data_IF_244462457725
#
_entry.id   IF_244462457725
#
_cell.length_a   1.000
_cell.length_b   1.000
_cell.length_c   1.000
_cell.angle_alpha   90.00
_cell.angle_beta   90.00
_cell.angle_gamma   90.00
#
_symmetry.space_group_name_H-M   'P 1'
#
loop_
_entity.id
_entity.type
_entity.pdbx_description
1 polymer ?
#
# COMPACT_ATOMS: atom_id res chain seq x y z
N UNK A 1 1.80 11.56 0.47
CA UNK A 1 0.40 12.30 -0.44
C UNK A 1 0.66 11.54 -1.68
N UNK A 2 1.89 13.01 -2.29
CA UNK A 2 1.79 12.82 -3.98
C UNK A 2 2.18 11.55 -4.72
N UNK A 3 3.42 10.70 -4.10
CA UNK A 3 3.51 9.36 -5.05
C UNK A 3 2.26 8.80 -5.17
N UNK A 4 1.91 8.63 -3.72
CA UNK A 4 0.46 7.64 -3.65
C UNK A 4 -1.00 7.82 -4.46
N UNK A 5 -1.18 9.43 -4.90
CA UNK A 5 -1.98 9.78 -5.93
C UNK A 5 -1.26 9.90 -7.21
N UNK A 6 0.06 9.73 -7.22
CA UNK A 6 0.19 9.31 -8.80
C UNK A 6 0.16 7.98 -9.34
N UNK A 7 0.73 6.77 -8.63
CA UNK A 7 0.55 5.53 -8.39
C UNK A 7 -0.98 5.03 -8.44
N UNK A 8 -1.93 5.57 -8.03
CA UNK A 8 -3.29 5.69 -8.47
C UNK A 8 -3.64 5.95 -9.49
N UNK A 9 -3.43 7.43 -10.11
CA UNK A 9 -3.24 7.51 -11.38
C UNK A 9 -3.08 6.39 -12.37
N UNK A 10 -1.84 5.86 -12.23
CA UNK A 10 -1.41 5.14 -13.01
C UNK A 10 -2.24 4.03 -13.23
N UNK A 11 -2.14 3.15 -12.02
CA UNK A 11 -3.37 1.53 -11.81
C UNK A 11 -4.52 2.05 -12.47
N UNK A 12 -4.97 2.93 -11.77
CA UNK A 12 -6.49 3.75 -12.71
C UNK A 12 -6.58 3.49 -14.68
N UNK A 13 -5.67 4.45 -14.73
CA UNK A 13 -5.58 4.43 -16.04
C UNK A 13 -4.78 3.40 -16.83
N UNK A 14 -4.04 2.23 -16.46
CA UNK A 14 -4.00 1.17 -17.29
C UNK A 14 -4.86 0.39 -16.92
N UNK A 15 -5.84 0.02 -15.87
CA UNK A 15 -7.47 -0.75 -15.88
C UNK A 15 -8.11 0.01 -16.58
N UNK A 16 -8.23 1.48 -17.06
CA UNK A 16 -9.47 1.88 -18.56
C UNK A 16 -8.54 1.76 -19.65
N UNK A 17 -7.59 1.67 -20.11
CA UNK A 17 -6.67 1.09 -21.10
C UNK A 17 -7.35 0.55 -21.79
N UNK A 18 -6.96 -0.98 -20.56
CA UNK A 18 -7.52 -2.23 -21.35
C UNK A 18 -9.24 -2.57 -21.69
N UNK A 19 -9.74 -1.60 -21.29
CA UNK A 19 -11.30 -1.65 -21.44
C UNK A 19 -11.31 -1.19 -22.70
N UNK A 20 -10.82 -0.04 -23.10
CA UNK A 20 -11.23 0.89 -24.36
C UNK A 20 -10.33 0.13 -25.66
N UNK A 21 -9.70 -1.04 -25.70
CA UNK A 21 -9.06 -1.99 -26.44
C UNK A 21 -10.07 -2.23 -27.62
N UNK A 22 -11.32 -1.99 -26.66
CA UNK A 22 -13.35 -2.70 -27.85
C UNK A 22 -13.06 -1.12 -28.30
N UNK A 23 -13.43 0.13 -28.38
CA UNK A 23 -13.72 1.18 -28.33
C UNK A 23 -13.25 1.68 -28.78
N UNK A 24 -12.00 1.66 -29.58
CA UNK A 24 -11.26 2.63 -30.22
C UNK A 24 -10.60 3.92 -29.88
N UNK A 25 -11.28 4.34 -28.36
CA UNK A 25 -10.33 5.15 -27.71
C UNK A 25 -9.15 4.80 -27.30
N UNK A 26 -8.14 5.58 -27.22
CA UNK A 26 -6.81 5.35 -26.54
C UNK A 26 -6.39 5.78 -25.73
N UNK A 27 -6.02 5.32 -24.17
CA UNK A 27 -5.27 5.88 -22.94
C UNK A 27 -3.54 5.82 -23.14
N UNK A 28 -3.46 6.81 -23.24
CA UNK A 28 -1.46 6.35 -22.95
C UNK A 28 -1.27 7.62 -21.72
N UNK A 29 0.11 7.49 -21.43
CA UNK A 29 0.77 7.84 -19.61
C UNK A 29 1.73 8.55 -19.80
N UNK A 30 1.90 9.83 -19.35
CA UNK A 30 3.07 10.20 -19.80
C UNK A 30 3.58 10.77 -17.95
N UNK A 31 5.06 10.32 -17.85
CA UNK A 31 5.46 9.98 -16.18
C UNK A 31 6.84 11.20 -16.06
N UNK A 32 6.44 12.66 -16.26
CA UNK A 32 7.72 13.40 -16.53
C UNK A 32 8.61 13.28 -15.10
N UNK A 33 10.06 13.58 -15.19
CA UNK A 33 10.81 13.42 -14.02
C UNK A 33 10.91 14.97 -13.95
N UNK A 34 11.75 15.39 -13.20
CA UNK A 34 11.84 16.85 -12.40
C UNK A 34 11.78 17.95 -14.17
N UNK A 35 10.57 18.61 -13.83
CA UNK A 35 10.65 19.70 -14.96
C UNK A 35 10.85 21.25 -14.67
N UNK A 36 11.85 21.65 -14.97
CA UNK A 36 12.20 23.30 -14.98
C UNK A 36 11.31 24.32 -15.34
N UNK A 37 10.45 24.52 -13.89
CA UNK A 37 9.71 25.21 -13.58
C UNK A 37 9.93 26.39 -12.23
N UNK A 38 9.06 27.95 -12.85
CA UNK A 38 9.79 28.82 -11.10
C UNK A 38 8.72 28.17 -10.14
N UNK A 39 7.84 27.32 -9.96
CA UNK A 39 7.67 26.73 -8.94
C UNK A 39 8.26 25.47 -8.88
N UNK A 40 8.79 24.72 -9.59
CA UNK A 40 9.63 23.22 -8.89
C UNK A 40 10.73 24.47 -8.21
N UNK A 41 11.23 25.14 -8.06
CA UNK A 41 12.43 26.43 -7.83
C UNK A 41 12.09 26.73 -6.79
N UNK A 42 10.93 27.67 -6.28
CA UNK A 42 10.46 27.70 -5.10
C UNK A 42 10.02 26.77 -4.50
N UNK A 43 9.32 25.44 -4.67
CA UNK A 43 9.57 24.15 -3.96
C UNK A 43 10.80 23.27 -3.34
N UNK A 44 11.65 23.96 -4.19
CA UNK A 44 13.18 23.34 -4.26
C UNK A 44 13.37 24.08 -2.59
N UNK A 45 13.36 25.50 -2.33
CA UNK A 45 13.99 26.14 -1.59
C UNK A 45 12.80 26.08 -0.08
N UNK A 46 11.36 25.86 -0.17
CA UNK A 46 11.13 26.01 0.68
C UNK A 46 10.82 24.39 0.81
N UNK A 47 11.22 23.13 0.52
CA UNK A 47 11.03 21.81 1.19
C UNK A 47 12.96 21.84 1.89
N UNK A 48 13.44 21.98 1.06
CA UNK A 48 15.27 22.46 1.48
C UNK A 48 15.27 22.99 2.86
N UNK A 49 14.70 23.85 3.74
CA UNK A 49 14.24 24.92 4.80
C UNK A 49 13.53 23.76 5.49
N UNK A 50 12.75 23.26 5.04
CA UNK A 50 11.23 22.97 6.30
C UNK A 50 11.65 20.92 6.47
N UNK A 51 12.72 20.73 5.27
CA UNK A 51 13.02 18.98 5.72
C UNK A 51 14.47 19.08 6.17
N UNK A 52 15.09 20.17 6.40
CA UNK A 52 16.86 20.36 7.13
C UNK A 52 16.55 20.41 8.41
N UNK A 53 15.06 21.14 8.69
CA UNK A 53 15.16 21.51 10.07
C UNK A 53 14.90 20.19 10.83
N UNK A 54 14.32 19.40 10.16
CA UNK A 54 13.59 17.76 10.52
C UNK A 54 14.40 16.55 10.30
N UNK A 55 15.37 16.74 9.51
CA UNK A 55 16.15 16.08 9.03
C UNK A 55 17.80 15.69 8.50
N UNK A 56 18.07 16.93 8.89
CA UNK A 56 19.40 17.28 9.21
C UNK A 56 19.92 17.62 7.34
N UNK A 57 21.17 18.06 7.03
CA UNK A 57 21.60 18.79 6.24
C UNK A 57 21.70 18.01 4.78
N UNK A 58 21.04 16.41 4.71
CA UNK A 58 21.26 15.61 3.87
C UNK A 58 19.61 15.37 2.91
N UNK A 59 18.84 16.23 3.42
CA UNK A 59 17.36 16.11 2.99
C UNK A 59 16.93 17.19 1.48
N UNK A 60 16.82 16.31 0.69
CA UNK A 60 16.07 16.34 -0.79
C UNK A 60 16.45 17.99 -1.45
N UNK A 61 18.01 17.85 -1.96
CA UNK A 61 18.39 18.24 -2.80
C UNK A 61 17.91 18.21 -4.26
N UNK A 62 16.62 18.94 -4.33
CA UNK A 62 16.27 18.79 -5.89
C UNK A 62 17.41 18.91 -6.81
N UNK A 63 18.03 19.91 -6.52
CA UNK A 63 19.38 20.53 -7.69
C UNK A 63 20.06 18.85 -8.24
N UNK A 64 20.15 18.21 -7.22
CA UNK A 64 20.78 16.88 -7.51
C UNK A 64 19.97 16.23 -8.93
N UNK A 65 18.76 16.66 -8.86
CA UNK A 65 18.45 15.97 -10.05
C UNK A 65 18.66 16.58 -11.69
N UNK A 66 18.97 16.34 -12.42
CA UNK A 66 18.85 17.11 -13.75
C UNK A 66 17.62 17.01 -14.29
N UNK A 67 17.25 18.32 -14.16
CA UNK A 67 15.74 19.23 -14.51
C UNK A 67 15.49 19.25 -16.53
N UNK A 68 14.27 18.76 -16.83
CA UNK A 68 14.26 18.45 -18.06
C UNK A 68 13.09 20.50 -18.46
N UNK A 69 13.32 20.52 -19.68
CA UNK A 69 12.34 21.36 -20.07
C UNK A 69 10.48 21.21 -20.18
N UNK A 70 9.81 22.20 -20.40
CA UNK A 70 8.96 21.99 -20.46
C UNK A 70 8.55 21.56 -22.13
N UNK A 71 9.20 22.32 -22.96
CA UNK A 71 9.40 22.05 -24.15
C UNK A 71 9.47 20.49 -24.80
N UNK A 72 10.34 19.71 -23.84
CA UNK A 72 10.67 18.70 -24.05
C UNK A 72 9.87 17.72 -23.51
N UNK A 73 8.95 17.93 -22.35
CA UNK A 73 7.69 17.24 -21.90
C UNK A 73 7.03 17.09 -22.50
N UNK A 74 6.45 18.59 -23.41
CA UNK A 74 5.74 18.43 -24.60
C UNK A 74 5.87 18.26 -25.87
N UNK A 75 6.69 17.85 -26.49
CA UNK A 75 7.41 17.18 -27.56
C UNK A 75 7.30 15.68 -27.35
N UNK A 76 7.35 15.08 -26.29
CA UNK A 76 7.19 13.79 -25.68
C UNK A 76 5.72 13.52 -25.55
N UNK A 77 5.06 14.44 -24.88
CA UNK A 77 3.53 13.93 -25.05
C UNK A 77 3.09 13.84 -26.30
N UNK A 78 3.28 14.77 -27.33
CA UNK A 78 2.88 15.17 -28.44
C UNK A 78 3.13 13.64 -29.45
N UNK A 79 4.34 13.00 -29.59
CA UNK A 79 4.90 11.57 -29.85
C UNK A 79 4.41 10.64 -28.94
N UNK A 80 3.92 10.62 -27.47
CA UNK A 80 3.57 9.21 -27.06
C UNK A 80 2.08 9.40 -27.74
N UNK A 81 1.09 10.31 -27.74
CA UNK A 81 -0.11 10.57 -28.69
C UNK A 81 -0.46 10.28 -29.77
N UNK A 82 0.82 10.15 -30.66
CA UNK A 82 1.25 10.55 -32.35
C UNK A 82 1.52 8.58 -32.29
N UNK A 83 1.98 8.54 -31.82
CA UNK A 83 2.97 6.94 -31.88
C UNK A 83 2.75 5.94 -31.27
N UNK A 84 2.02 5.82 -30.17
CA UNK A 84 2.22 4.43 -29.29
C UNK A 84 0.66 4.11 -29.35
N UNK A 85 0.53 3.23 -28.70
CA UNK A 85 -0.56 2.21 -28.61
C UNK A 85 -1.08 2.40 -27.28
N UNK A 86 -2.44 2.17 -27.34
CA UNK A 86 -3.56 2.45 -25.93
C UNK A 86 -2.57 1.65 -24.59
N UNK A 87 -2.60 2.29 -23.72
CA UNK A 87 -1.98 1.59 -22.65
C UNK A 87 -0.31 2.18 -22.56
N UNK A 88 0.07 2.87 -23.16
CA UNK A 88 1.42 2.77 -23.04
C UNK A 88 1.81 4.00 -21.93
N UNK A 89 3.04 3.96 -21.62
CA UNK A 89 3.34 4.00 -20.97
C UNK A 89 4.83 5.39 -20.82
N UNK A 90 4.88 6.33 -21.02
CA UNK A 90 6.03 7.07 -21.29
C UNK A 90 7.08 7.54 -20.08
N UNK A 91 8.22 7.51 -19.81
CA UNK A 91 9.06 8.46 -18.79
C UNK A 91 9.59 9.20 -19.77
N UNK A 92 9.13 10.26 -19.65
CA UNK A 92 10.30 11.84 -19.98
C UNK A 92 10.96 12.75 -18.78
N UNK A 93 12.38 11.86 -19.13
CA UNK A 93 13.45 12.10 -18.52
C UNK A 93 15.11 12.14 -19.43
N UNK A 94 15.52 13.47 -19.22
CA UNK A 94 16.97 13.76 -19.99
C UNK A 94 16.99 13.46 -21.47
N UNK A 95 17.69 13.90 -22.31
CA UNK A 95 18.17 13.58 -23.70
C UNK A 95 18.81 12.43 -24.26
N UNK A 96 18.60 11.19 -23.00
CA UNK A 96 19.37 9.92 -23.14
C UNK A 96 20.49 10.11 -22.57
N UNK A 97 21.17 8.75 -22.47
CA UNK A 97 21.19 8.11 -21.37
C UNK A 97 22.57 7.75 -20.26
N UNK A 98 21.61 7.41 -18.66
CA UNK A 98 22.94 6.88 -18.08
C UNK A 98 22.53 6.10 -17.03
N UNK A 99 23.65 4.57 -16.68
CA UNK A 99 23.90 3.77 -15.84
C UNK A 99 23.76 3.88 -14.55
N UNK A 100 23.24 3.91 -13.22
CA UNK A 100 24.01 3.79 -12.14
C UNK A 100 23.91 2.79 -11.80
N UNK A 101 25.31 1.80 -11.60
CA UNK A 101 25.43 0.81 -10.78
C UNK A 101 24.87 0.46 -9.67
N UNK A 102 24.74 -1.10 -9.37
CA UNK A 102 23.84 -1.70 -8.13
C UNK A 102 25.14 -2.01 -7.17
N UNK A 103 24.81 -1.16 -5.81
CA UNK A 103 25.05 -1.54 -4.42
C UNK A 103 24.15 -3.19 -4.26
N UNK A 104 25.28 -4.15 -4.33
CA UNK A 104 24.68 -5.57 -3.78
C UNK A 104 24.95 -5.12 -2.08
N UNK A 105 23.61 -5.47 -1.74
CA UNK A 105 23.31 -5.52 -0.34
C UNK A 105 23.58 -6.96 0.26
N UNK A 106 24.81 -7.03 0.83
CA UNK A 106 24.71 -8.55 1.80
C UNK A 106 23.53 -8.89 2.34
N UNK A 107 22.75 -10.25 2.00
CA UNK A 107 21.96 -10.51 2.51
C UNK A 107 21.94 -11.09 4.24
N UNK A 108 21.68 -9.68 4.64
CA UNK A 108 21.46 -9.93 6.11
C UNK A 108 20.33 -10.88 6.57
N UNK A 109 20.42 -12.04 7.08
CA UNK A 109 18.99 -12.65 7.54
C UNK A 109 18.58 -12.03 8.41
N UNK A 110 17.87 -11.13 8.42
CA UNK A 110 16.77 -10.39 9.22
C UNK A 110 15.54 -11.15 9.81
N UNK A 111 15.57 -11.53 10.70
CA UNK A 111 14.45 -12.35 11.13
C UNK A 111 13.95 -11.58 12.88
N UNK A 112 12.77 -11.13 12.36
CA UNK A 112 11.85 -10.10 13.49
C UNK A 112 11.27 -10.97 14.11
N UNK A 113 11.50 -11.01 15.45
CA UNK A 113 10.57 -11.90 16.71
C UNK A 113 9.48 -11.68 16.43
N UNK A 114 8.10 -12.11 16.75
CA UNK A 114 7.41 -11.45 16.58
C UNK A 114 6.17 -11.73 18.45
N UNK A 115 7.43 -12.74 19.25
CA UNK A 115 7.01 -12.96 20.26
C UNK A 115 6.86 -11.58 21.34
N UNK A 116 6.13 -11.89 22.52
CA UNK A 116 5.88 -10.99 23.18
C UNK A 116 5.53 -9.29 22.58
N UNK A 117 5.48 -9.07 21.17
CA UNK A 117 4.49 -7.89 20.45
C UNK A 117 3.83 -7.53 20.99
N UNK A 118 3.35 -5.99 20.77
CA UNK A 118 1.69 -5.69 20.41
C UNK A 118 1.49 -5.59 19.22
N UNK A 119 -0.05 -5.83 18.40
CA UNK A 119 -0.20 -6.01 17.29
C UNK A 119 -1.59 -5.11 17.21
N UNK A 120 -1.88 -4.24 16.15
CA UNK A 120 -2.94 -3.07 15.93
C UNK A 120 -3.14 -3.68 14.57
N UNK A 121 -4.78 -4.06 14.38
CA UNK A 121 -5.08 -4.38 13.24
C UNK A 121 -6.50 -4.02 12.77
N UNK A 122 -6.55 -3.45 11.76
CA UNK A 122 -7.76 -2.57 11.68
C UNK A 122 -8.52 -3.42 10.42
N UNK A 123 -9.92 -3.41 10.39
CA UNK A 123 -10.60 -4.50 9.95
C UNK A 123 -11.07 -5.93 10.60
N UNK A 124 -9.93 -6.15 11.21
CA UNK A 124 -10.17 -7.23 11.77
C UNK A 124 -11.21 -8.17 12.74
N UNK A 125 -12.45 -7.42 12.64
CA UNK A 125 -13.57 -8.47 13.53
C UNK A 125 -13.83 -9.63 12.87
N UNK A 126 -13.14 -9.90 11.26
CA UNK A 126 -13.35 -10.69 10.26
C UNK A 126 -12.19 -11.30 9.25
N UNK A 127 -12.69 -12.36 8.53
CA UNK A 127 -11.63 -12.58 7.37
C UNK A 127 -10.29 -12.20 8.06
N UNK A 128 -9.58 -11.83 6.61
CA UNK A 128 -8.24 -11.69 7.07
C UNK A 128 -7.83 -11.57 7.63
N UNK A 129 -8.35 -10.20 8.55
CA UNK A 129 -7.65 -9.53 10.02
C UNK A 129 -7.71 -10.41 10.63
N UNK A 130 -8.80 -10.97 11.16
CA UNK A 130 -8.76 -11.95 12.40
C UNK A 130 -8.22 -13.29 12.34
N UNK A 131 -8.02 -13.42 10.98
CA UNK A 131 -6.97 -14.54 10.72
C UNK A 131 -5.63 -14.64 11.30
N UNK A 132 -5.18 -12.75 10.74
CA UNK A 132 -3.85 -12.54 11.03
C UNK A 132 -3.90 -12.58 12.65
N UNK A 133 -4.79 -11.98 13.89
CA UNK A 133 -4.82 -11.71 14.98
C UNK A 133 -4.67 -13.47 15.47
N UNK A 134 -5.13 -14.45 15.16
CA UNK A 134 -5.09 -15.84 15.42
C UNK A 134 -3.26 -15.83 15.10
N UNK A 135 -3.29 -16.16 13.94
CA UNK A 135 -1.85 -16.64 13.72
C UNK A 135 -0.72 -16.28 14.31
N UNK A 136 -1.01 -14.83 14.80
CA UNK A 136 0.21 -14.00 15.37
C UNK A 136 0.37 -14.28 17.12
N UNK A 137 -1.42 -14.66 17.66
CA UNK A 137 -1.36 -15.12 18.82
C UNK A 137 -0.54 -16.30 19.31
N UNK A 138 -1.08 -17.13 18.33
CA UNK A 138 -0.81 -18.64 17.76
C UNK A 138 1.07 -18.57 18.02
N UNK A 139 1.88 -17.57 17.68
CA UNK A 139 3.47 -17.16 17.87
C UNK A 139 3.96 -16.38 18.28
N UNK A 140 2.85 -16.07 19.38
CA UNK A 140 3.41 -16.08 21.32
C UNK A 140 3.38 -14.06 20.57
N UNK A 141 2.86 -13.51 19.95
CA UNK A 141 2.80 -11.63 20.19
C UNK A 141 2.05 -11.60 21.56
N UNK A 142 2.60 -10.63 22.48
CA UNK A 142 1.56 -10.71 23.82
C UNK A 142 0.40 -9.96 23.37
N UNK A 143 -0.05 -9.38 22.76
CA UNK A 143 -1.18 -8.82 23.35
C UNK A 143 -1.91 -8.42 21.59
N UNK A 144 -3.43 -8.37 20.65
CA UNK A 144 -3.92 -8.53 19.65
C UNK A 144 -4.93 -6.87 20.16
N UNK A 145 -4.80 -5.93 19.78
CA UNK A 145 -5.93 -4.97 18.93
C UNK A 145 -7.07 -4.93 18.07
N UNK A 146 -7.74 -5.62 18.38
CA UNK A 146 -8.68 -6.24 16.90
C UNK A 146 -9.75 -5.05 16.99
N UNK A 147 -9.78 -3.83 15.73
CA UNK A 147 -10.49 -2.78 15.02
C UNK A 147 -11.63 -2.92 14.14
N UNK A 148 -12.52 -1.98 14.39
CA UNK A 148 -13.59 -2.64 13.55
C UNK A 148 -14.70 -1.52 13.51
N UNK A 149 -15.66 -1.76 12.97
CA UNK A 149 -16.60 -0.83 12.83
C UNK A 149 -17.29 -1.58 14.03
N UNK A 150 -18.41 0.14 14.75
CA UNK A 150 -19.18 -0.42 16.64
C UNK A 150 -20.06 -1.67 15.88
N UNK A 151 -20.86 -1.89 14.72
CA UNK A 151 -21.95 -2.76 13.98
C UNK A 151 -21.05 -4.12 14.01
N UNK A 152 -19.46 -4.18 13.53
CA UNK A 152 -19.17 -5.48 13.54
C UNK A 152 -19.46 -6.48 14.76
N UNK A 153 -18.53 -7.45 14.21
CA UNK A 153 -18.68 -9.23 14.67
C UNK A 153 -17.71 -8.91 15.94
N UNK A 154 -16.74 -8.04 16.32
CA UNK A 154 -15.81 -7.77 16.81
C UNK A 154 -15.57 -8.24 18.61
N UNK A 155 -16.63 -7.75 19.00
CA UNK A 155 -16.60 -8.65 20.54
C UNK A 155 -17.01 -9.86 20.53
N UNK A 156 -17.36 -10.71 19.69
CA UNK A 156 -17.69 -11.97 19.81
C UNK A 156 -16.21 -12.44 19.49
N UNK A 157 -15.48 -11.64 18.12
CA UNK A 157 -13.97 -12.18 17.38
C UNK A 157 -12.97 -12.60 18.50
N UNK A 158 -13.00 -11.11 19.47
CA UNK A 158 -12.32 -11.49 20.78
C UNK A 158 -12.57 -12.39 21.71
N UNK A 159 -13.41 -12.62 21.92
CA UNK A 159 -14.13 -13.49 23.27
C UNK A 159 -13.55 -14.75 22.42
N UNK A 160 -13.54 -14.99 21.42
CA UNK A 160 -13.02 -16.31 20.63
C UNK A 160 -11.57 -16.47 20.92
N UNK A 161 -10.83 -15.21 20.41
CA UNK A 161 -9.83 -15.19 20.74
C UNK A 161 -8.86 -15.27 21.62
N UNK A 162 -9.85 -14.90 23.04
CA UNK A 162 -9.39 -14.93 24.56
C UNK A 162 -9.64 -16.26 25.12
N UNK A 163 -10.72 -17.04 24.47
CA UNK A 163 -10.92 -18.60 24.81
C UNK A 163 -9.65 -19.43 24.29
N UNK A 164 -9.10 -19.20 23.25
CA UNK A 164 -7.86 -20.15 22.39
C UNK A 164 -6.80 -19.67 23.39
N UNK A 165 -6.55 -18.42 23.47
CA UNK A 165 -5.12 -17.45 23.72
C UNK A 165 -4.58 -17.81 24.99
N UNK A 166 -6.15 -16.91 25.60
CA UNK A 166 -5.73 -16.26 27.11
C UNK A 166 -6.51 -15.16 27.15
N UNK A 167 -7.54 -14.69 28.68
CA UNK A 167 -7.89 -13.45 28.72
C UNK A 167 -6.99 -12.39 28.76
N UNK A 168 -6.98 -11.13 28.56
CA UNK A 168 -6.24 -10.24 28.09
C UNK A 168 -5.52 -10.32 26.99
N UNK A 169 -5.48 -11.40 26.16
CA UNK A 169 -4.96 -11.32 24.92
C UNK A 169 -5.27 -10.67 23.70
N UNK A 170 -6.46 -10.01 23.26
CA UNK A 170 -7.21 -9.39 22.70
C UNK A 170 -8.50 -8.27 23.08
N UNK A 171 -7.97 -7.57 22.41
CA UNK A 171 -9.47 -6.09 23.22
C UNK A 171 -9.69 -5.68 21.66
N UNK A 172 -11.10 -5.56 21.69
CA UNK A 172 -12.02 -5.21 21.05
C UNK A 172 -11.55 -3.26 20.52
N UNK A 173 -11.55 -2.83 20.02
CA UNK A 173 -11.81 -1.32 19.95
C UNK A 173 -12.53 -0.72 18.59
N UNK A 174 -13.88 -0.21 18.94
CA UNK A 174 -15.02 -0.02 18.20
C UNK A 174 -14.24 1.30 17.01
N UNK A 175 -14.05 1.24 16.04
CA UNK A 175 -13.72 2.44 15.12
C UNK A 175 -13.73 2.48 13.94
N UNK A 176 -14.47 3.57 13.39
CA UNK A 176 -14.39 3.75 12.09
C UNK A 176 -13.17 4.42 11.68
N UNK A 177 -12.42 4.04 10.87
CA UNK A 177 -10.62 4.22 10.79
C UNK A 177 -10.77 5.60 9.66
N UNK A 178 -12.52 5.47 8.51
CA UNK A 178 -12.46 6.52 7.96
C UNK A 178 -12.29 8.35 8.92
N UNK A 179 -12.94 7.90 9.95
CA UNK A 179 -12.69 9.60 11.32
C UNK A 179 -11.10 9.45 11.51
N UNK A 180 -10.99 10.42 11.27
CA UNK A 180 -9.60 10.92 11.86
C UNK A 180 -9.48 11.09 13.40
N UNK A 181 -11.17 11.54 13.89
CA UNK A 181 -10.86 11.58 15.50
C UNK A 181 -11.21 10.59 16.24
N UNK A 182 -11.91 9.24 16.16
CA UNK A 182 -12.10 8.15 16.34
C UNK A 182 -10.55 7.58 16.25
N UNK A 183 -9.60 7.26 14.81
CA UNK A 183 -8.99 6.67 14.75
C UNK A 183 -7.88 6.78 15.71
N UNK A 184 -7.17 8.47 16.04
CA UNK A 184 -6.44 9.28 17.20
C UNK A 184 -6.92 8.37 18.59
N UNK A 185 -7.87 9.01 18.65
CA UNK A 185 -8.40 8.24 19.90
C UNK A 185 -8.31 6.49 20.13
N UNK A 186 -8.64 5.55 18.94
CA UNK A 186 -8.23 4.46 19.45
C UNK A 186 -6.65 4.23 19.46
N UNK A 187 -5.86 4.86 18.51
CA UNK A 187 -3.95 4.87 18.72
C UNK A 187 -3.72 4.74 20.12
N UNK A 188 -4.53 6.16 20.75
CA UNK A 188 -3.73 6.55 22.25
C UNK A 188 -4.86 5.49 22.78
N UNK A 189 -6.02 5.00 23.04
CA UNK A 189 -6.39 3.97 23.93
C UNK A 189 -5.62 2.60 24.07
N UNK A 190 -4.67 2.25 22.33
CA UNK A 190 -4.70 1.13 22.28
C UNK A 190 -2.82 1.17 23.01
N UNK A 191 -2.03 2.25 22.90
CA UNK A 191 -0.83 2.64 22.96
C UNK A 191 -0.85 2.53 24.49
N UNK A 192 -1.94 3.48 25.38
CA UNK A 192 -2.02 3.54 26.56
C UNK A 192 -2.60 1.83 27.59
N UNK A 193 -3.06 1.76 27.11
CA UNK A 193 -3.53 -0.52 27.26
C UNK A 193 -2.67 -1.20 26.95
N UNK A 194 -1.35 -1.26 25.86
CA UNK A 194 -0.72 -2.43 25.78
C UNK A 194 0.70 -1.65 26.17
N UNK A 195 0.78 0.00 26.97
CA UNK A 195 1.87 0.32 27.31
C UNK A 195 3.06 0.40 26.05
N UNK A 196 2.59 0.86 24.35
CA UNK A 196 3.16 0.65 23.53
C UNK A 196 2.79 0.07 22.35
N UNK A 197 2.97 0.12 20.76
CA UNK A 197 2.64 -0.29 19.33
C UNK A 197 4.13 -0.87 18.93
N UNK A 198 4.02 -2.18 18.67
CA UNK A 198 5.27 -2.88 18.33
C UNK A 198 4.63 -3.03 16.35
N UNK A 199 3.60 -3.38 16.12
CA UNK A 199 2.73 -3.59 14.80
C UNK A 199 1.66 -3.30 14.75
N UNK A 200 1.66 -2.48 13.05
CA UNK A 200 0.59 -2.06 12.88
C UNK A 200 0.38 -2.76 11.90
N UNK A 201 -1.28 -3.94 11.39
CA UNK A 201 -2.03 -4.20 10.22
C UNK A 201 -2.71 -3.55 9.67
N UNK A 202 -2.67 -2.36 8.93
CA UNK A 202 -3.78 -1.92 7.55
C UNK A 202 -4.04 -2.76 6.89
N UNK A 203 -5.75 -3.66 7.45
CA UNK A 203 -5.97 -4.64 6.76
C UNK A 203 -7.37 -4.07 6.75
N UNK A 204 -7.98 -2.97 7.16
CA UNK A 204 -9.21 -2.65 6.37
C UNK A 204 -9.43 -2.21 5.02
N UNK A 205 -10.28 -2.81 4.65
CA UNK A 205 -10.11 -2.40 2.78
C UNK A 205 -11.80 -2.85 2.87
N UNK A 206 -11.87 -2.26 1.28
CA UNK A 206 -13.21 -2.62 0.42
C UNK A 206 -13.06 -2.89 -0.94
N UNK A 207 -13.84 -3.73 -1.69
CA UNK A 207 -14.11 -3.94 -2.93
C UNK A 207 -15.61 -3.03 -3.73
N UNK A 208 -15.88 -2.50 -4.13
CA UNK A 208 -16.64 -1.52 -4.46
C UNK A 208 -16.39 -0.52 -5.40
N UNK A 209 -16.50 -0.73 -6.75
CA UNK A 209 -16.29 0.19 -7.82
C UNK A 209 -17.39 1.20 -7.61
N UNK A 210 -18.72 0.65 -7.23
CA UNK A 210 -19.63 1.88 -7.46
C UNK A 210 -19.75 2.99 -6.25
N UNK A 211 -18.61 2.85 -5.32
CA UNK A 211 -18.90 3.97 -4.20
C UNK A 211 -16.81 4.32 -3.90
N UNK A 212 -17.13 5.40 -5.35
CA UNK A 212 -16.06 5.57 -5.34
C UNK A 212 -15.15 6.56 -4.22
N UNK A 213 -16.04 7.34 -3.43
CA UNK A 213 -15.01 7.68 -2.10
C UNK A 213 -15.07 7.15 -0.72
N UNK A 214 -15.99 6.32 -0.78
CA UNK A 214 -15.84 5.40 0.42
C UNK A 214 -14.85 4.34 0.26
N UNK A 215 -14.59 3.87 -0.94
CA UNK A 215 -13.50 3.00 -1.31
C UNK A 215 -12.02 3.35 -1.34
N UNK A 216 -12.08 5.40 -1.77
CA UNK A 216 -10.32 6.01 -1.87
C UNK A 216 -10.60 6.54 -0.17
N UNK A 217 -11.97 6.58 0.44
CA UNK A 217 -11.30 7.06 2.21
C UNK A 217 -11.31 5.32 2.80
N UNK A 218 -11.85 4.13 2.72
CA UNK A 218 -11.17 3.00 3.57
C UNK A 218 -9.69 2.43 2.71
N UNK A 219 -9.80 2.43 1.64
CA UNK A 219 -8.68 2.16 1.04
C UNK A 219 -7.62 2.51 0.79
N UNK A 220 -7.26 3.91 1.26
CA UNK A 220 -6.16 5.33 0.73
C UNK A 220 -6.18 6.01 2.10
N UNK A 221 -6.89 7.05 2.38
CA UNK A 221 -7.02 7.67 3.47
C UNK A 221 -6.81 7.34 4.79
N UNK A 222 -7.50 5.94 4.94
CA UNK A 222 -7.54 5.58 6.21
C UNK A 222 -6.00 4.54 6.57
N UNK A 223 -5.76 4.05 5.78
CA UNK A 223 -4.70 3.53 5.61
C UNK A 223 -3.45 4.34 5.44
N UNK A 224 -3.63 5.30 5.15
CA UNK A 224 -2.28 6.51 5.30
C UNK A 224 -2.27 7.51 6.91
N UNK A 225 -3.68 7.76 7.44
CA UNK A 225 -3.86 8.05 8.70
C UNK A 225 -3.15 7.16 9.63
N UNK A 226 -3.33 5.64 9.32
CA UNK A 226 -2.80 5.04 10.34
C UNK A 226 -1.85 4.21 10.10
N UNK A 227 -1.04 4.53 9.29
CA UNK A 227 0.45 4.31 9.01
C UNK A 227 1.10 5.78 9.27
N UNK A 228 0.34 6.87 9.26
CA UNK A 228 1.58 7.91 9.71
C UNK A 228 1.32 8.10 11.24
N UNK A 229 0.30 7.68 11.80
CA UNK A 229 -0.19 7.82 13.23
C UNK A 229 1.15 6.57 14.07
N UNK A 230 0.63 5.22 13.36
CA UNK A 230 1.89 4.57 13.84
C UNK A 230 3.33 4.59 13.81
N UNK A 231 3.87 5.54 12.70
CA UNK A 231 4.61 5.90 12.21
C UNK A 231 5.38 7.03 13.73
N UNK A 232 4.53 7.65 14.08
CA UNK A 232 4.92 9.10 14.93
C UNK A 232 5.00 7.97 16.48
N UNK A 233 3.84 7.04 16.86
CA UNK A 233 4.35 6.53 18.10
C UNK A 233 5.14 4.98 18.02
N UNK A 234 5.51 4.72 17.04
CA UNK A 234 6.54 3.62 17.02
C UNK A 234 8.05 4.45 17.05
N UNK A 235 7.95 5.52 15.62
CA UNK A 235 9.09 5.90 15.70
C UNK A 235 10.22 6.69 16.68
N UNK A 236 11.63 6.01 16.72
CA UNK A 236 12.78 6.61 17.24
C UNK A 236 12.78 8.05 17.65
N UNK A 237 12.51 8.64 16.12
CA UNK A 237 12.39 9.64 15.89
C UNK A 237 11.43 11.07 16.82
N UNK A 238 10.32 10.14 17.43
CA UNK A 238 9.41 11.04 18.46
C UNK A 238 9.75 9.55 20.08
N UNK A 239 10.43 8.86 20.18
CA UNK A 239 11.06 8.71 21.39
C UNK A 239 10.40 7.34 21.13
N UNK A 240 9.79 6.89 19.91
CA UNK A 240 9.42 5.53 20.03
C UNK A 240 10.69 4.17 19.89
N UNK A 241 10.42 2.82 19.89
CA UNK A 241 11.24 1.34 19.69
C UNK A 241 11.68 1.77 18.26
N UNK A 242 11.14 2.13 17.53
CA UNK A 242 10.82 1.33 16.13
C UNK A 242 9.77 0.54 15.69
N UNK A 243 9.33 -0.17 15.07
CA UNK A 243 8.51 -0.73 14.51
C UNK A 243 8.44 -1.78 13.25
N UNK A 244 6.79 -2.12 12.58
CA UNK A 244 6.55 -2.71 11.35
C UNK A 244 5.22 -2.39 11.54
N UNK A 245 5.15 -1.61 10.09
CA UNK A 245 3.99 -1.23 9.19
C UNK A 245 3.48 -2.42 8.33
N UNK A 246 2.66 -2.97 8.47
CA UNK A 246 1.98 -3.67 7.00
C UNK A 246 0.87 -3.26 7.03
N UNK A 247 1.50 -2.80 5.20
CA UNK A 247 0.15 -2.34 4.53
C UNK A 247 -0.29 -3.42 3.08
N UNK A 248 -1.84 -3.76 3.47
CA UNK A 248 -2.55 -4.87 2.94
C UNK A 248 -2.90 -3.85 1.38
N UNK A 249 -2.09 -4.15 0.14
CA UNK A 249 -2.14 -3.81 -1.21
C UNK A 249 -3.35 -5.10 -1.82
N UNK A 250 -2.67 -5.65 -3.05
CA UNK A 250 -3.34 -6.63 -3.88
C UNK A 250 -2.56 -6.78 -5.17
N UNK A 251 -2.69 -8.41 -5.06
CA UNK A 251 -1.80 -8.36 -6.59
C UNK A 251 -2.77 -7.01 -7.33
N UNK A 252 -4.09 -6.72 -7.54
CA UNK A 252 -4.51 -5.43 -8.13
C UNK A 252 -3.85 -3.79 -8.27
N UNK A 253 -2.84 -4.17 -6.92
CA UNK A 253 -1.99 -3.13 -6.56
C UNK A 253 -0.83 -3.49 -8.00
N UNK A 254 -0.33 -4.30 -8.67
CA UNK A 254 0.71 -4.57 -9.31
C UNK A 254 0.19 -4.85 -10.56
N UNK A 255 -0.89 -5.55 -10.78
CA UNK A 255 -1.63 -5.77 -12.01
C UNK A 255 -2.83 -5.41 -12.40
N UNK A 256 -3.30 -4.46 -13.27
CA UNK A 256 -4.74 -3.96 -13.11
C UNK A 256 -5.66 -4.76 -13.52
N UNK A 257 -6.76 -4.43 -12.83
CA UNK A 257 -8.10 -5.59 -12.71
C UNK A 257 -9.17 -4.34 -13.94
N UNK A 258 -9.71 -4.93 -15.24
CA UNK A 258 -10.00 -3.89 -15.68
C UNK A 258 -11.64 -3.93 -15.38
N UNK A 259 -12.28 -4.96 -14.56
CA UNK A 259 -13.66 -5.01 -14.13
C UNK A 259 -13.56 -3.76 -12.76
N UNK A 260 -12.74 -3.21 -11.99
CA UNK A 260 -12.09 -3.15 -10.72
C UNK A 260 -11.04 -1.58 -10.65
N UNK A 261 -11.50 -0.63 -11.69
CA UNK A 261 -10.76 0.54 -12.15
C UNK A 261 -10.36 1.05 -10.49
N UNK A 262 -11.16 1.67 -9.81
CA UNK A 262 -11.18 2.54 -8.67
C UNK A 262 -10.60 1.92 -7.41
N UNK A 263 -11.07 0.70 -7.09
CA UNK A 263 -10.41 -0.36 -6.36
C UNK A 263 -9.01 -0.63 -6.68
N UNK A 264 -8.35 -1.14 -8.05
CA UNK A 264 -7.04 -0.80 -8.51
C UNK A 264 -6.35 0.17 -8.29
N UNK A 265 -6.89 1.74 -8.48
CA UNK A 265 -6.20 2.51 -8.44
C UNK A 265 -5.70 2.83 -6.89
N UNK A 266 -6.74 2.40 -6.14
CA UNK A 266 -6.58 2.33 -4.40
C UNK A 266 -5.63 1.86 -3.92
N UNK A 267 -4.88 0.15 -4.61
CA UNK A 267 -4.08 -0.57 -4.23
C UNK A 267 -2.85 -0.06 -4.99
N UNK A 268 -2.69 -0.10 -6.11
CA UNK A 268 -1.61 1.03 -6.60
C UNK A 268 -1.15 2.15 -5.35
N UNK A 269 -2.02 2.56 -4.88
CA UNK A 269 -2.03 3.84 -4.21
C UNK A 269 -0.90 3.53 -2.78
N UNK A 270 -1.57 2.55 -2.49
CA UNK A 270 -1.10 1.94 -1.27
C UNK A 270 0.34 0.92 -1.22
N UNK A 271 0.68 0.67 -2.53
CA UNK A 271 1.89 0.16 -2.98
C UNK A 271 3.06 1.69 -3.22
N UNK A 272 2.40 3.09 -3.57
CA UNK A 272 3.40 4.22 -3.62
C UNK A 272 3.56 4.81 -3.00
N UNK A 273 2.55 4.90 -2.06
CA UNK A 273 2.89 5.47 -0.50
C UNK A 273 3.52 4.78 0.26
N UNK A 274 3.62 3.04 0.32
CA UNK A 274 3.90 2.38 1.19
C UNK A 274 5.84 2.39 1.23
N UNK A 275 5.87 2.29 -0.47
CA UNK A 275 7.75 2.55 -0.92
C UNK A 275 8.32 4.13 -0.58
N UNK A 276 7.45 5.20 -0.45
CA UNK A 276 7.61 6.48 -0.38
C UNK A 276 7.95 6.71 1.69
N UNK A 277 7.17 6.14 2.01
CA UNK A 277 7.45 5.84 3.87
C UNK A 277 8.24 5.08 4.04
N UNK A 278 8.73 4.22 3.74
CA UNK A 278 9.86 3.04 4.12
C UNK A 278 10.76 3.62 4.22
N UNK A 279 11.38 4.22 3.00
CA UNK A 279 12.53 5.12 2.82
C UNK A 279 13.19 6.50 4.08
N UNK A 280 12.11 6.23 5.32
CA UNK A 280 12.46 7.10 6.43
C UNK A 280 13.07 5.65 7.69
N UNK A 281 13.11 4.52 7.04
CA UNK A 281 13.65 3.56 8.23
C UNK A 281 15.14 3.86 8.78
N UNK A 282 16.15 4.48 8.23
CA UNK A 282 17.49 4.68 8.80
C UNK A 282 17.11 5.08 9.90
N UNK A 283 16.16 6.69 10.26
CA UNK A 283 15.58 7.60 11.28
C UNK A 283 14.50 7.28 11.81
N UNK A 284 13.96 6.35 11.74
CA UNK A 284 12.61 5.88 12.52
C UNK A 284 12.76 4.51 13.16
N UNK A 285 13.63 3.59 12.69
CA UNK A 285 13.75 2.50 12.96
C UNK A 285 12.29 1.60 12.78
N UNK A 286 11.07 2.31 11.73
CA UNK A 286 9.78 1.98 11.33
C UNK A 286 9.58 0.88 10.31
N UNK A 287 9.73 -0.10 9.93
CA UNK A 287 9.79 -0.75 8.68
C UNK A 287 8.48 -1.11 8.09
N UNK A 288 8.51 -0.70 7.14
CA UNK A 288 7.02 -0.73 6.27
C UNK A 288 7.33 -1.75 4.90
N UNK A 289 6.18 -2.58 5.28
CA UNK A 289 6.15 -3.59 4.46
C UNK A 289 4.55 -3.75 3.72
N UNK A 290 4.49 -4.69 2.75
CA UNK A 290 3.41 -4.76 1.84
C UNK A 290 3.07 -5.94 1.56
N UNK A 291 1.57 -6.50 1.98
CA UNK A 291 1.20 -7.78 1.48
C UNK A 291 0.38 -7.65 0.47
N UNK A 292 0.32 -8.59 -0.92
CA UNK A 292 -0.16 -8.35 -2.17
C UNK A 292 -1.41 -9.84 -2.18
N UNK A 293 -2.02 -9.42 -1.22
CA UNK A 293 -2.69 -10.84 -1.45
C UNK A 293 -3.51 -11.17 -3.12
N UNK A 294 -3.71 -12.65 -3.56
CA UNK A 294 -4.22 -12.55 -5.01
C UNK A 294 -5.30 -12.79 -4.66
N UNK A 295 -6.58 -13.75 -5.07
CA UNK A 295 -8.05 -13.90 -4.82
C UNK A 295 -8.27 -14.84 -3.93
N UNK A 296 -8.49 -14.39 -2.82
CA UNK A 296 -8.47 -15.00 -1.29
C UNK A 296 -10.17 -15.30 -1.15
N UNK A 297 -11.00 -16.71 -0.70
CA UNK A 297 -12.10 -17.20 -0.53
C UNK A 297 -12.17 -16.24 1.02
N UNK A 298 -13.04 -15.22 0.80
CA UNK A 298 -13.58 -14.10 1.97
C UNK A 298 -15.07 -13.33 1.45
N UNK A 299 -15.58 -12.84 2.20
CA UNK A 299 -16.63 -12.01 1.90
C UNK A 299 -16.09 -11.14 1.07
N UNK A 300 -15.59 -10.52 1.20
CA UNK A 300 -14.97 -9.23 -0.04
C UNK A 300 -14.87 -9.33 -1.46
N UNK A 301 -14.80 -11.05 -2.20
CA UNK A 301 -15.32 -11.13 -3.20
C UNK A 301 -17.23 -11.52 -3.43
N UNK A 302 -17.32 -11.68 -2.28
CA UNK A 302 -18.97 -11.92 -2.36
C UNK A 302 -19.79 -11.08 -3.68
N UNK A 303 -20.91 -10.95 -4.33
CA UNK A 303 -21.43 -10.60 -5.31
C UNK A 303 -20.80 -9.37 -5.85
N UNK A 304 -19.57 -9.59 -6.58
CA UNK A 304 -18.42 -9.44 -6.90
C UNK A 304 -19.08 -8.50 -8.44
N UNK A 305 -19.93 -9.27 -8.80
CA UNK A 305 -20.79 -8.39 -10.38
C UNK A 305 -21.41 -7.22 -9.82
N UNK A 306 -21.96 -6.77 -8.25
CA UNK A 306 -22.93 -6.15 -8.08
C UNK A 306 -21.98 -4.61 -8.01
N UNK A 307 -20.80 -5.05 -7.11
CA UNK A 307 -19.29 -4.42 -7.30
C UNK A 307 -19.21 -3.75 -8.61
N UNK A 308 -19.37 -4.01 -9.53
CA UNK A 308 -18.75 -2.83 -10.28
C UNK A 308 -19.84 -2.00 -11.33
N UNK A 309 -19.09 -0.81 -11.65
CA UNK A 309 -19.22 0.28 -11.82
C UNK A 309 -20.04 -0.32 -13.36
N UNK A 310 -21.41 0.81 -13.56
CA UNK A 310 -22.29 0.39 -14.84
C UNK A 310 -21.81 0.54 -16.08
N UNK A 311 -21.22 1.36 -15.90
CA UNK A 311 -20.18 2.16 -17.04
C UNK A 311 -19.69 1.22 -17.40
N UNK A 312 -18.55 0.03 -16.54
CA UNK A 312 -17.49 -0.89 -17.17
C UNK A 312 -18.36 -2.07 -17.22
N UNK A 313 -19.44 -2.52 -16.68
CA UNK A 313 -20.45 -3.51 -17.08
C UNK A 313 -21.33 -3.32 -18.58
N UNK A 314 -21.96 -2.18 -19.37
CA UNK A 314 -21.83 -1.75 -20.01
C UNK A 314 -21.02 -2.22 -21.50
N UNK A 315 -19.33 -2.65 -21.49
CA UNK A 315 -18.51 -2.79 -22.02
C UNK A 315 -17.68 -4.31 -21.89
N UNK A 316 -18.45 -4.34 -20.60
CA UNK A 316 -17.70 -6.12 -20.28
C UNK A 316 -18.55 -6.78 -19.55
N UNK A 317 -18.72 -8.16 -20.17
CA UNK A 317 -19.78 -9.13 -19.90
C UNK A 317 -19.50 -10.02 -18.82
N UNK A 318 -18.30 -9.82 -18.58
CA UNK A 318 -17.88 -11.03 -16.82
C UNK A 318 -16.55 -10.17 -16.20
N UNK A 319 -17.23 -10.01 -14.84
CA UNK A 319 -15.90 -9.99 -13.95
C UNK A 319 -14.99 -11.61 -14.19
N UNK A 320 -13.97 -11.47 -14.28
CA UNK A 320 -12.95 -12.28 -14.71
C UNK A 320 -12.18 -12.62 -13.40
N UNK A 321 -12.72 -12.94 -12.61
CA UNK A 321 -11.91 -13.16 -10.89
C UNK A 321 -11.54 -14.70 -11.61
N UNK A 322 -12.55 -15.85 -11.45
CA UNK A 322 -11.90 -17.06 -12.04
C UNK A 322 -10.75 -17.75 -13.07
N UNK A 323 -10.35 -16.51 -13.75
CA UNK A 323 -9.13 -16.52 -14.31
C UNK A 323 -7.33 -16.27 -13.13
N UNK A 324 -8.05 -16.10 -12.15
CA UNK A 324 -6.48 -16.12 -10.96
C UNK A 324 -7.11 -17.33 -9.90
N UNK A 325 -5.68 -17.93 -9.42
CA UNK A 325 -5.97 -19.00 -8.87
C UNK A 325 -6.21 -18.59 -7.57
N UNK A 326 -7.47 -19.04 -7.00
CA UNK A 326 -7.72 -18.90 -5.11
C UNK A 326 -6.76 -19.51 -4.10
N UNK A 327 -7.48 -19.24 -3.29
CA UNK A 327 -6.81 -19.52 -2.34
C UNK A 327 -7.11 -19.22 -0.59
N UNK A 328 -7.08 -20.13 0.38
CA UNK A 328 -7.52 -19.87 1.79
C UNK A 328 -7.14 -18.73 2.67
N UNK A 329 -7.85 -18.15 3.79
CA UNK A 329 -6.96 -17.50 4.73
C UNK A 329 -5.77 -17.78 5.12
N UNK A 330 -5.76 -18.83 5.84
CA UNK A 330 -4.79 -19.46 6.24
C UNK A 330 -3.36 -19.54 5.81
N UNK A 331 -3.62 -19.24 3.97
CA UNK A 331 -2.56 -19.10 3.71
C UNK A 331 -1.76 -17.89 3.25
N UNK A 332 -2.78 -16.66 3.06
CA UNK A 332 -2.14 -15.13 3.36
C UNK A 332 -1.92 -15.01 4.87
N UNK A 333 -2.35 -15.44 5.54
CA UNK A 333 -2.08 -15.34 6.88
C UNK A 333 -0.52 -15.89 7.32
N UNK A 334 -0.11 -16.92 6.89
CA UNK A 334 0.87 -17.83 6.72
C UNK A 334 1.84 -16.79 6.38
N UNK A 335 2.07 -16.47 4.88
CA UNK A 335 2.78 -15.42 4.07
C UNK A 335 2.71 -14.20 4.85
N UNK A 336 2.03 -13.95 5.62
CA UNK A 336 1.87 -12.29 6.64
C UNK A 336 2.83 -12.50 7.57
N UNK A 337 2.74 -13.55 8.28
CA UNK A 337 3.64 -13.97 9.26
C UNK A 337 5.13 -14.15 9.02
N UNK A 338 5.31 -14.58 7.51
CA UNK A 338 6.31 -14.90 7.12
C UNK A 338 6.97 -13.33 6.84
N UNK A 339 6.12 -12.43 5.95
CA UNK A 339 6.54 -11.25 5.47
C UNK A 339 7.17 -10.25 6.63
N UNK A 340 6.24 -10.27 7.74
CA UNK A 340 6.60 -10.04 9.15
C UNK A 340 7.93 -10.40 9.50
N UNK A 341 8.08 -11.78 9.69
CA UNK A 341 9.21 -12.33 10.22
C UNK A 341 10.74 -11.85 9.51
N UNK A 342 10.64 -12.00 8.24
CA UNK A 342 11.37 -12.16 6.83
C UNK A 342 11.73 -10.58 6.09
N UNK A 343 10.63 -10.34 6.16
CA UNK A 343 10.71 -8.98 4.75
C UNK A 343 11.45 -8.62 5.21
N UNK A 344 12.33 -7.74 4.11
CA UNK A 344 13.07 -6.77 4.28
C UNK A 344 12.25 -4.90 4.17
N UNK A 345 12.75 -3.78 4.56
CA UNK A 345 11.85 -2.83 4.37
C UNK A 345 11.66 -2.96 3.32
N UNK A 346 10.80 -2.02 3.13
CA UNK A 346 10.14 -1.84 1.29
C UNK A 346 9.52 -2.56 0.55
N UNK A 347 9.65 -3.80 1.38
CA UNK A 347 9.38 -5.01 0.10
C UNK A 347 7.88 -5.42 -0.12
N UNK A 348 7.62 -5.39 -0.91
CA UNK A 348 6.01 -6.29 -0.96
C UNK A 348 6.19 -7.69 -1.49
N UNK A 349 5.25 -8.75 -0.33
CA UNK A 349 5.16 -9.84 -1.10
C UNK A 349 3.93 -10.15 -1.44
N UNK A 350 3.51 -10.99 -2.52
CA UNK A 350 2.73 -11.93 -3.14
C UNK A 350 2.26 -12.97 -2.34
N UNK A 351 1.02 -13.13 -1.95
CA UNK A 351 0.32 -14.90 -1.73
C UNK A 351 -0.68 -15.03 -2.56
N UNK A 352 -0.83 -15.90 -3.52
CA UNK A 352 -1.65 -16.22 -4.38
C UNK A 352 -2.11 -17.97 -4.31
N UNK A 353 -2.70 -18.20 -5.11
CA UNK A 353 -2.88 -20.07 -5.35
C UNK A 353 -2.22 -20.96 -4.47
N UNK A 354 -2.30 -20.60 -3.00
CA UNK A 354 -2.04 -21.28 -1.87
C UNK A 354 -0.92 -21.83 -2.28
N UNK A 355 0.42 -21.30 -2.87
CA UNK A 355 1.74 -21.81 -3.26
C UNK A 355 2.57 -20.57 -2.17
N UNK A 356 4.10 -20.92 -1.76
CA UNK A 356 4.94 -20.01 -1.36
C UNK A 356 4.90 -18.98 -1.62
N UNK A 357 5.05 -17.85 -0.48
CA UNK A 357 4.79 -16.26 -0.78
C UNK A 357 6.25 -15.81 -1.65
N UNK A 358 6.52 -15.08 -2.59
CA UNK A 358 7.36 -14.24 -3.34
C UNK A 358 7.96 -13.04 -3.35
N UNK A 359 8.66 -12.26 -3.05
CA UNK A 359 8.75 -10.93 -3.23
C UNK A 359 8.55 -10.24 -5.13
N UNK A 360 8.57 -9.01 -4.57
CA UNK A 360 8.40 -8.60 -5.62
C UNK A 360 9.38 -7.35 -6.37
N UNK A 361 9.61 -7.69 -7.27
CA UNK A 361 10.88 -6.62 -7.76
C UNK A 361 10.39 -5.38 -8.01
N UNK A 362 10.82 -4.21 -7.69
CA UNK A 362 10.41 -2.85 -7.83
C UNK A 362 12.02 -2.17 -8.27
N UNK A 363 12.76 -2.82 -9.68
CA UNK A 363 13.23 -2.10 -10.58
C UNK A 363 12.91 -0.33 -10.58
N UNK A 364 14.69 0.43 -10.34
CA UNK A 364 14.74 1.82 -10.59
C UNK A 364 13.79 2.10 -12.17
N UNK A 365 13.25 2.78 -12.10
CA UNK A 365 12.35 3.36 -13.22
C UNK A 365 12.89 3.38 -14.51
N UNK A 366 14.15 3.76 -14.82
CA UNK A 366 14.81 3.61 -15.82
C UNK A 366 15.20 2.37 -15.99
N UNK A 367 14.85 1.10 -15.79
CA UNK A 367 14.75 -0.16 -16.04
C UNK A 367 13.90 -1.03 -16.99
N UNK A 368 12.91 -0.45 -16.32
CA UNK A 368 11.52 -0.45 -16.89
C UNK A 368 11.04 0.28 -18.39
N UNK A 369 12.45 1.15 -18.62
CA UNK A 369 11.94 1.45 -20.22
C UNK A 369 12.24 0.42 -21.07
N UNK A 370 11.35 0.62 -22.16
CA UNK A 370 11.63 -0.28 -23.46
C UNK A 370 12.22 0.85 -24.52
N UNK A 371 12.61 0.40 -25.57
CA UNK A 371 13.22 1.17 -26.71
C UNK A 371 12.16 1.71 -27.47
N UNK A 372 12.18 2.95 -27.89
CA UNK A 372 10.84 4.23 -28.69
C UNK A 372 10.76 3.70 -29.65
#
# INVERSE_FOLDING_TARGET
MYCASKYAILGFSQSLASMYDKTGARMVIMCPGVTATPLVTSISDKICNSVRAVLGSDAVNLDKYRKQTVDDVSLASLDLIQKDKNGAIWISERDQPSITSHRRFQEIRIMYNVKNKTVMITGAASGLGYKYAEILLRNGVRSVAVIDLPTSNGQNAVSTLENEFGKGRAIFVACDVTKIDDLEKTFKKIVDTFEGLDILINNAGMLNDKCLEETIDLNVKALIRGSMLAFDYMGKHKGGKGGVIVNIASIFGLHPAQAFPIYTASKFAVLGFSQSLASMYDKTGVRVIIMCPGVTITTLITDIDNKVCDSIKAVSNKVGLKKYPSQTIDNVALAMLKLIQKGKNQEAWVSEGGEPPYAVDFPYYSKQSLPV
#
